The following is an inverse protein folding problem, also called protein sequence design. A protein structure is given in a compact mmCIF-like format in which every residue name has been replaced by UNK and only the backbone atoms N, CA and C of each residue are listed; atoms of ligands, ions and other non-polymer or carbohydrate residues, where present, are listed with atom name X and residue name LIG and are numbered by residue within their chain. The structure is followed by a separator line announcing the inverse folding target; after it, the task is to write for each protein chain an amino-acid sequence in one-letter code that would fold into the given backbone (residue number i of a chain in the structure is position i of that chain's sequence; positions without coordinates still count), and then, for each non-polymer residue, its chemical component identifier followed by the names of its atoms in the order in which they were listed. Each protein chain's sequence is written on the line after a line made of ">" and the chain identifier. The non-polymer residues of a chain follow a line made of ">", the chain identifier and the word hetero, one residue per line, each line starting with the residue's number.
data_IF_871590398691
#
_entry.id   IF_871590398691
#
_cell.length_a   1.000
_cell.length_b   1.000
_cell.length_c   1.000
_cell.angle_alpha   90.00
_cell.angle_beta   90.00
_cell.angle_gamma   90.00
#
_symmetry.space_group_name_H-M   'P 1'
#
loop_
_entity.id
_entity.type
_entity.pdbx_description
1 polymer ?
#
# COMPACT_ATOMS: atom_id res chain seq x y z
N UNK A 1 74.52 29.75 -19.25
CA UNK A 1 73.25 28.95 -19.49
C UNK A 1 72.54 28.57 -18.65
N UNK A 2 73.39 28.22 -17.17
CA UNK A 2 72.39 27.44 -16.19
C UNK A 2 70.93 27.97 -15.81
N UNK A 3 71.01 29.34 -15.98
CA UNK A 3 69.44 30.06 -14.79
C UNK A 3 68.75 29.80 -16.35
N UNK A 4 68.92 29.77 -17.56
CA UNK A 4 67.78 29.26 -19.07
C UNK A 4 67.24 27.84 -18.65
N UNK A 5 68.13 27.46 -18.62
CA UNK A 5 67.45 25.59 -18.29
C UNK A 5 66.76 25.89 -16.72
N UNK A 6 66.77 26.52 -15.39
CA UNK A 6 66.21 26.30 -14.70
C UNK A 6 64.81 26.98 -14.54
N UNK A 7 64.94 27.78 -15.09
CA UNK A 7 63.56 28.83 -15.88
C UNK A 7 62.71 28.18 -16.97
N UNK A 8 62.99 27.42 -18.11
CA UNK A 8 62.54 26.19 -18.53
C UNK A 8 62.09 25.31 -17.60
N UNK A 9 62.59 24.26 -16.38
CA UNK A 9 62.28 23.40 -15.68
C UNK A 9 61.19 24.22 -15.05
N UNK A 10 61.27 25.20 -14.00
CA UNK A 10 60.10 25.67 -13.30
C UNK A 10 59.16 25.56 -14.63
N UNK A 11 58.92 26.23 -15.37
CA UNK A 11 58.23 26.98 -16.51
C UNK A 11 57.34 25.51 -16.87
N UNK A 12 57.61 24.13 -17.13
CA UNK A 12 57.34 22.70 -17.33
C UNK A 12 56.63 22.34 -15.76
N UNK A 13 57.24 22.31 -14.96
CA UNK A 13 56.62 21.92 -13.37
C UNK A 13 55.12 22.53 -13.34
N UNK A 14 55.61 23.84 -13.29
CA UNK A 14 54.35 24.64 -13.25
C UNK A 14 53.14 24.35 -13.95
N UNK A 15 53.11 24.22 -15.43
CA UNK A 15 52.30 24.07 -16.21
C UNK A 15 51.90 22.26 -16.17
N UNK A 16 53.09 21.47 -15.90
CA UNK A 16 52.86 19.86 -15.15
C UNK A 16 51.27 20.09 -14.25
N UNK A 17 51.86 20.95 -13.12
CA UNK A 17 50.75 20.92 -12.22
C UNK A 17 49.39 21.60 -12.26
N UNK A 18 49.90 22.67 -13.34
CA UNK A 18 48.27 23.28 -13.31
C UNK A 18 47.37 21.89 -14.45
N UNK A 19 48.04 21.86 -15.36
CA UNK A 19 46.96 20.44 -16.17
C UNK A 19 46.83 18.85 -15.21
N UNK A 20 47.56 18.68 -14.06
CA UNK A 20 47.80 17.80 -13.43
C UNK A 20 45.92 18.43 -12.03
N UNK A 21 46.00 19.84 -11.77
CA UNK A 21 45.34 19.82 -10.90
C UNK A 21 43.64 20.45 -11.69
N UNK A 22 43.83 20.46 -13.13
CA UNK A 22 42.88 20.89 -13.93
C UNK A 22 42.27 19.41 -14.43
N UNK A 23 42.73 18.39 -14.71
CA UNK A 23 42.42 16.89 -15.00
C UNK A 23 41.37 16.06 -13.66
N UNK A 24 42.82 16.22 -11.91
CA UNK A 24 41.79 16.36 -11.03
C UNK A 24 40.45 16.96 -10.60
N UNK A 25 40.26 17.80 -11.20
CA UNK A 25 38.95 18.82 -10.89
C UNK A 25 38.07 18.30 -12.00
N UNK A 26 38.12 18.15 -12.88
CA UNK A 26 36.93 17.21 -14.16
C UNK A 26 36.95 15.97 -13.65
N UNK A 27 38.19 15.18 -13.21
CA UNK A 27 37.42 13.60 -12.52
C UNK A 27 37.03 13.82 -11.07
N UNK A 28 37.20 15.14 -9.78
CA UNK A 28 36.13 15.13 -9.32
C UNK A 28 34.41 15.38 -9.46
N UNK A 29 34.30 16.00 -10.75
CA UNK A 29 33.33 16.79 -11.27
C UNK A 29 32.10 15.48 -11.75
N UNK A 30 33.05 14.05 -12.09
CA UNK A 30 32.15 12.86 -12.69
C UNK A 30 32.11 11.80 -11.38
N UNK A 31 32.85 12.15 -10.09
CA UNK A 31 32.19 11.16 -9.32
C UNK A 31 30.93 10.90 -9.12
N UNK A 32 30.33 9.63 -9.10
CA UNK A 32 29.37 9.28 -7.96
C UNK A 32 29.37 8.33 -7.35
N UNK A 33 28.70 8.15 -6.23
CA UNK A 33 28.29 7.49 -5.32
C UNK A 33 26.99 7.02 -4.99
N UNK A 34 26.61 5.91 -4.39
CA UNK A 34 25.52 5.39 -3.86
C UNK A 34 25.50 5.15 -2.39
N UNK A 35 25.11 5.74 -1.70
CA UNK A 35 25.40 5.32 -0.40
C UNK A 35 24.22 5.07 0.50
N UNK A 36 24.35 3.77 1.09
CA UNK A 36 22.98 3.54 2.03
C UNK A 36 23.15 4.30 3.45
N UNK A 37 21.70 5.34 3.62
CA UNK A 37 21.39 6.00 4.65
C UNK A 37 20.49 5.09 5.32
N UNK A 38 20.65 5.61 7.01
CA UNK A 38 18.89 5.56 7.82
C UNK A 38 17.87 5.43 7.33
N UNK A 39 17.01 4.62 7.07
CA UNK A 39 15.66 4.36 5.91
C UNK A 39 15.87 4.86 4.63
N UNK A 40 17.19 4.32 3.81
CA UNK A 40 17.08 4.15 2.46
C UNK A 40 18.42 4.84 1.74
N UNK A 41 18.27 5.07 0.48
CA UNK A 41 19.55 5.26 -0.58
C UNK A 41 19.91 6.71 -0.66
N UNK A 42 20.89 6.73 -0.68
CA UNK A 42 21.58 8.18 -1.12
C UNK A 42 21.91 8.22 -2.31
N UNK A 43 21.76 8.83 -3.32
CA UNK A 43 22.84 9.39 -4.87
C UNK A 43 23.81 10.56 -4.50
N UNK A 44 25.08 10.75 -4.33
CA UNK A 44 25.71 11.73 -4.52
C UNK A 44 26.35 11.64 -5.72
N UNK A 45 26.73 13.41 -6.06
CA UNK A 45 27.39 13.79 -7.19
C UNK A 45 27.43 14.46 -6.88
N UNK A 46 28.73 15.49 -7.35
CA UNK A 46 29.57 16.97 -7.79
C UNK A 46 28.27 17.99 -7.94
N UNK A 47 27.97 18.17 -6.86
CA UNK A 47 26.52 19.83 -6.87
C UNK A 47 25.16 19.30 -6.96
N UNK A 48 25.25 18.22 -6.79
CA UNK A 48 23.61 17.42 -6.39
C UNK A 48 23.45 15.81 -5.71
N UNK A 49 22.49 16.15 -5.00
CA UNK A 49 22.29 14.43 -4.05
C UNK A 49 20.89 14.58 -4.23
N UNK A 50 20.31 12.89 -4.00
CA UNK A 50 18.66 12.35 -4.30
C UNK A 50 19.26 11.16 -3.38
N UNK A 51 18.10 11.90 -2.27
CA UNK A 51 17.81 10.92 -0.81
C UNK A 51 16.87 10.45 -1.20
N UNK A 52 16.23 8.91 -0.81
CA UNK A 52 15.16 8.35 -0.99
C UNK A 52 14.73 7.66 0.97
N UNK A 53 13.58 8.18 1.52
CA UNK A 53 13.44 7.91 2.64
C UNK A 53 12.70 6.80 2.56
N UNK A 54 12.78 5.22 2.54
CA UNK A 54 11.54 4.13 2.35
C UNK A 54 10.77 4.09 3.72
N UNK A 55 11.19 4.94 4.55
CA UNK A 55 9.64 4.56 6.20
C UNK A 55 9.02 5.94 6.41
N UNK A 56 9.56 6.94 5.80
CA UNK A 56 8.79 8.27 5.11
C UNK A 56 7.89 8.62 4.02
N UNK A 57 8.01 7.83 3.00
CA UNK A 57 7.79 7.71 1.75
C UNK A 57 7.69 9.06 1.30
N UNK A 58 9.24 9.64 1.49
CA UNK A 58 9.73 11.11 0.94
C UNK A 58 10.69 10.46 0.21
N UNK A 59 10.97 11.57 -0.94
CA UNK A 59 12.37 11.77 -1.22
C UNK A 59 12.99 12.87 -1.64
N UNK A 60 14.32 13.07 -0.84
CA UNK A 60 14.90 14.45 -0.61
C UNK A 60 15.87 15.09 -1.84
N UNK A 61 15.60 16.28 -2.64
CA UNK A 61 16.56 16.44 -3.33
C UNK A 61 17.50 17.60 -3.63
N UNK A 62 18.73 17.63 -3.16
CA UNK A 62 19.48 18.79 -2.68
C UNK A 62 20.36 19.44 -4.29
N UNK A 63 20.35 20.31 -5.06
CA UNK A 63 21.25 20.92 -5.60
C UNK A 63 21.52 22.13 -5.96
N UNK A 64 22.74 22.10 -6.28
CA UNK A 64 23.72 23.79 -5.70
C UNK A 64 23.22 25.01 -7.04
N UNK A 65 22.99 24.13 -8.01
CA UNK A 65 22.35 24.84 -9.37
C UNK A 65 21.17 23.92 -10.31
N UNK A 66 19.98 24.32 -9.17
CA UNK A 66 18.97 23.98 -9.67
C UNK A 66 17.84 24.72 -10.33
N UNK A 67 16.61 24.60 -11.40
CA UNK A 67 15.94 25.42 -11.20
C UNK A 67 14.30 24.54 -10.98
N UNK A 68 13.70 25.18 -10.10
CA UNK A 68 12.52 24.80 -8.96
C UNK A 68 11.26 25.35 -9.99
N UNK A 69 10.43 24.97 -10.46
CA UNK A 69 8.85 25.86 -11.09
C UNK A 69 7.64 25.10 -10.10
N UNK A 70 6.64 25.80 -9.48
CA UNK A 70 6.12 25.50 -8.34
C UNK A 70 4.65 26.23 -9.55
N UNK A 71 3.87 25.22 -10.14
CA UNK A 71 2.49 25.37 -10.45
C UNK A 71 1.34 25.93 -9.35
N UNK A 72 0.77 26.77 -9.21
CA UNK A 72 -0.37 26.41 -7.78
C UNK A 72 -1.36 25.66 -8.99
N UNK A 73 -2.41 24.89 -8.03
CA UNK A 73 -3.38 24.17 -8.26
C UNK A 73 -4.65 24.89 -8.98
N UNK A 74 -4.88 26.10 -8.81
CA UNK A 74 -6.04 27.06 -8.83
C UNK A 74 -5.13 27.84 -10.15
N UNK A 75 -4.53 27.67 -10.81
CA UNK A 75 -4.38 28.31 -12.36
C UNK A 75 -3.33 29.52 -11.88
N UNK A 76 -2.63 29.82 -11.18
CA UNK A 76 -1.89 30.90 -11.11
C UNK A 76 -0.48 30.67 -11.85
N UNK A 77 0.16 32.31 -11.82
CA UNK A 77 1.41 31.82 -12.57
C UNK A 77 2.52 31.33 -11.83
N UNK A 78 3.45 30.60 -12.81
CA UNK A 78 4.33 29.73 -12.04
C UNK A 78 5.47 29.92 -11.39
N UNK A 79 5.87 29.77 -10.50
CA UNK A 79 7.09 30.94 -9.83
C UNK A 79 8.15 29.75 -9.70
N UNK A 80 9.74 30.43 -10.25
CA UNK A 80 10.38 29.91 -11.18
C UNK A 80 11.64 30.47 -10.07
N UNK A 81 12.04 29.06 -9.25
CA UNK A 81 13.22 29.80 -8.24
C UNK A 81 14.74 28.54 -8.65
N UNK A 82 15.53 29.69 -9.02
CA UNK A 82 16.62 28.85 -9.40
C UNK A 82 17.97 29.41 -8.33
N UNK A 83 19.03 28.71 -8.46
CA UNK A 83 20.00 28.35 -7.58
C UNK A 83 20.43 26.78 -6.55
N UNK A 84 20.81 27.04 -6.10
CA UNK A 84 20.97 26.45 -4.60
C UNK A 84 19.19 25.91 -4.12
N UNK A 85 18.96 24.82 -4.14
CA UNK A 85 17.79 24.21 -4.01
C UNK A 85 17.69 22.94 -2.81
N UNK A 86 17.39 22.53 -1.90
CA UNK A 86 16.90 21.60 -1.25
C UNK A 86 15.07 21.72 -1.75
N UNK A 87 14.48 20.20 -1.93
CA UNK A 87 13.25 20.00 -2.44
C UNK A 87 13.44 18.76 -1.62
N UNK A 88 11.69 18.16 -0.91
CA UNK A 88 11.29 17.13 -0.49
C UNK A 88 9.94 17.05 -1.48
N UNK A 89 9.54 15.53 -1.68
CA UNK A 89 8.81 15.76 -2.50
C UNK A 89 8.09 13.76 -2.17
N UNK A 90 6.55 13.45 -2.07
CA UNK A 90 6.24 12.26 -2.03
C UNK A 90 7.02 11.17 -2.84
N UNK A 91 6.91 10.39 -2.37
CA UNK A 91 6.92 9.10 -3.39
C UNK A 91 6.00 9.13 -4.71
N UNK A 92 4.63 8.72 -4.25
CA UNK A 92 4.04 8.73 -4.99
C UNK A 92 3.73 9.65 -6.00
N UNK A 93 3.35 9.44 -7.18
CA UNK A 93 3.24 9.85 -8.57
C UNK A 93 4.40 10.63 -8.67
N UNK A 94 5.64 10.40 -8.06
CA UNK A 94 6.80 10.57 -8.96
C UNK A 94 7.63 10.10 -9.89
N UNK A 95 7.81 11.17 -10.91
CA UNK A 95 8.17 11.27 -12.04
C UNK A 95 9.92 11.27 -12.44
N UNK A 96 11.03 10.62 -12.71
CA UNK A 96 11.95 11.07 -13.11
C UNK A 96 12.39 11.07 -14.68
N UNK A 97 13.23 11.95 -15.24
CA UNK A 97 13.61 11.71 -16.28
C UNK A 97 15.06 12.53 -16.65
N UNK A 98 16.01 11.88 -17.33
CA UNK A 98 16.95 12.54 -17.50
C UNK A 98 17.10 12.42 -19.41
N UNK A 99 17.26 13.65 -19.90
CA UNK A 99 17.17 14.01 -20.94
C UNK A 99 18.53 14.52 -21.77
N UNK A 100 19.05 13.62 -22.81
CA UNK A 100 20.11 14.35 -23.21
C UNK A 100 20.11 15.22 -23.77
N UNK A 101 21.07 16.52 -23.72
CA UNK A 101 20.68 17.40 -24.77
C UNK A 101 21.70 17.68 -26.19
N UNK A 102 21.37 17.70 -27.63
CA UNK A 102 22.36 17.60 -28.86
C UNK A 102 21.66 18.82 -29.30
N UNK A 103 22.82 19.50 -29.97
CA UNK A 103 22.38 20.58 -30.45
C UNK A 103 22.42 20.10 -31.87
N UNK A 104 21.40 20.76 -32.78
CA UNK A 104 21.27 20.49 -34.14
C UNK A 104 22.31 21.72 -34.93
N UNK A 105 23.75 21.62 -35.46
CA UNK A 105 24.24 22.69 -36.11
C UNK A 105 23.68 22.57 -37.62
N UNK A 106 23.29 23.52 -38.27
CA UNK A 106 23.01 24.04 -39.41
C UNK A 106 23.31 23.35 -40.62
N UNK A 107 24.92 22.74 -40.13
CA UNK A 107 25.72 21.85 -41.38
C UNK A 107 25.86 20.93 -41.23
N UNK A 108 25.34 20.05 -40.06
CA UNK A 108 25.28 18.53 -40.40
C UNK A 108 23.84 17.87 -40.34
N UNK A 109 23.48 17.27 -40.84
CA UNK A 109 22.35 16.29 -40.59
C UNK A 109 22.39 15.78 -39.30
N UNK A 110 23.08 15.30 -38.29
CA UNK A 110 22.93 14.40 -37.08
C UNK A 110 22.92 15.57 -35.77
N UNK A 111 22.23 15.99 -35.33
CA UNK A 111 22.36 16.41 -33.93
C UNK A 111 23.71 16.34 -33.30
N UNK A 112 24.94 17.04 -32.65
CA UNK A 112 25.68 16.74 -31.86
C UNK A 112 25.53 16.56 -30.60
N UNK A 113 25.99 15.51 -30.05
CA UNK A 113 26.04 15.31 -28.45
C UNK A 113 26.40 16.27 -27.59
N UNK A 114 25.85 17.38 -27.02
CA UNK A 114 26.73 17.94 -25.98
C UNK A 114 27.68 17.46 -25.10
N UNK A 115 27.68 16.29 -24.62
CA UNK A 115 28.08 15.76 -23.43
C UNK A 115 27.83 16.10 -22.02
N UNK A 116 26.03 16.96 -21.93
CA UNK A 116 25.61 16.84 -20.71
C UNK A 116 23.92 16.81 -21.08
N UNK A 117 23.64 16.54 -19.80
CA UNK A 117 22.13 15.83 -19.54
C UNK A 117 21.31 16.97 -18.93
N UNK A 118 20.39 16.92 -18.42
CA UNK A 118 19.05 17.46 -17.44
C UNK A 118 18.61 16.42 -17.19
N UNK A 119 18.49 16.49 -15.68
CA UNK A 119 17.74 15.62 -15.10
C UNK A 119 16.69 16.43 -14.24
N UNK A 120 15.45 16.13 -14.72
CA UNK A 120 13.61 16.58 -14.88
C UNK A 120 13.19 15.65 -13.48
N UNK A 121 12.91 16.23 -12.01
CA UNK A 121 12.18 15.40 -10.99
C UNK A 121 10.82 16.29 -11.21
N UNK A 122 9.66 15.49 -11.76
CA UNK A 122 8.16 16.36 -11.49
C UNK A 122 7.77 14.94 -10.35
N UNK A 123 7.50 15.89 -9.05
CA UNK A 123 6.55 15.70 -8.11
C UNK A 123 4.73 14.98 -8.71
N UNK A 124 4.47 14.29 -7.47
CA UNK A 124 3.03 14.03 -8.13
C UNK A 124 2.07 15.51 -8.87
N UNK A 125 1.00 15.21 -9.91
CA UNK A 125 0.40 16.26 -10.46
C UNK A 125 -0.70 16.37 -9.55
N UNK A 126 -1.26 17.79 -8.66
CA UNK A 126 -1.98 18.54 -8.31
C UNK A 126 -3.30 18.49 -8.50
N UNK A 127 -3.10 18.04 -9.95
CA UNK A 127 -4.77 17.86 -10.88
C UNK A 127 -5.12 15.96 -10.56
N UNK A 128 -4.59 15.17 -10.23
CA UNK A 128 -4.46 13.92 -9.23
C UNK A 128 -5.03 13.74 -7.94
N UNK A 129 -6.19 13.76 -7.36
CA UNK A 129 -6.74 13.93 -6.19
C UNK A 129 -6.48 12.84 -5.36
N UNK A 130 -5.77 11.32 -5.70
CA UNK A 130 -5.24 10.69 -5.75
C UNK A 130 -4.14 10.24 -5.04
N UNK A 131 -3.30 10.90 -5.25
CA UNK A 131 -2.15 10.97 -4.96
C UNK A 131 -1.48 11.72 -4.00
N UNK A 132 -2.24 13.06 -3.34
CA UNK A 132 -1.77 13.80 -2.51
C UNK A 132 -2.79 14.71 -2.37
N UNK A 133 -4.11 14.51 -1.94
CA UNK A 133 -4.95 15.62 -1.50
C UNK A 133 -4.68 17.49 -1.09
N UNK A 134 -3.83 17.39 -0.42
CA UNK A 134 -3.12 18.07 0.64
C UNK A 134 -1.94 19.05 -0.67
N UNK A 135 -1.60 18.37 -1.60
CA UNK A 135 -0.49 19.13 -2.30
C UNK A 135 -1.65 20.08 -3.29
N UNK A 136 -0.81 21.78 -2.94
CA UNK A 136 -1.57 22.93 -3.44
C UNK A 136 -0.75 23.54 -4.76
N UNK A 137 0.95 22.37 -4.73
CA UNK A 137 1.01 22.98 -6.24
C UNK A 137 1.81 21.30 -6.75
N UNK A 138 1.85 22.26 -8.23
CA UNK A 138 2.88 20.85 -9.05
C UNK A 138 4.14 21.70 -9.22
N UNK A 139 5.13 20.25 -8.67
CA UNK A 139 6.56 20.67 -8.80
C UNK A 139 7.46 20.11 -9.23
N UNK A 140 7.82 20.91 -10.41
CA UNK A 140 9.23 20.15 -11.33
C UNK A 140 10.57 20.75 -10.84
N UNK A 141 11.38 20.09 -10.63
CA UNK A 141 12.42 20.27 -10.39
C UNK A 141 13.20 19.58 -11.93
N UNK A 142 14.20 20.82 -12.44
CA UNK A 142 15.42 20.66 -13.53
C UNK A 142 16.77 20.94 -12.63
N UNK A 143 17.76 19.93 -12.87
CA UNK A 143 19.32 20.10 -12.85
C UNK A 143 19.72 20.33 -14.37
N UNK A 144 20.15 21.15 -14.94
CA UNK A 144 20.87 21.34 -15.65
C UNK A 144 22.34 21.26 -15.81
N UNK A 145 22.77 20.85 -17.19
CA UNK A 145 24.30 20.61 -17.75
C UNK A 145 25.00 19.35 -16.42
N UNK A 146 24.49 18.57 -16.35
CA UNK A 146 24.89 17.30 -15.35
C UNK A 146 25.41 16.66 -16.84
N UNK A 147 26.81 16.51 -16.31
CA UNK A 147 28.10 15.68 -17.15
C UNK A 147 26.89 13.92 -17.62
N UNK A 148 27.23 13.93 -18.41
CA UNK A 148 26.69 12.86 -19.33
C UNK A 148 27.15 11.16 -18.47
N UNK A 149 27.69 11.14 -18.42
CA UNK A 149 28.68 10.14 -17.09
C UNK A 149 27.92 9.95 -15.80
N UNK A 150 27.90 11.17 -15.11
CA UNK A 150 26.74 11.18 -14.23
C UNK A 150 25.27 10.89 -14.25
N UNK A 151 24.75 11.46 -15.64
CA UNK A 151 23.46 11.04 -15.66
C UNK A 151 23.05 9.61 -16.23
N UNK A 152 24.13 8.91 -16.92
CA UNK A 152 23.85 7.58 -16.71
C UNK A 152 24.43 6.54 -15.42
N UNK A 153 25.03 7.01 -14.54
CA UNK A 153 24.94 6.75 -13.22
C UNK A 153 23.88 6.92 -12.56
N UNK A 154 23.01 7.94 -12.43
CA UNK A 154 21.64 8.10 -12.33
C UNK A 154 20.68 8.25 -12.51
N UNK A 155 20.88 7.25 -14.35
CA UNK A 155 19.71 6.91 -14.68
C UNK A 155 19.57 5.06 -13.97
N UNK A 156 21.10 4.62 -13.64
CA UNK A 156 20.40 3.25 -12.69
C UNK A 156 20.18 3.56 -11.34
N UNK A 157 20.28 4.33 -10.87
CA UNK A 157 19.74 4.74 -9.30
C UNK A 157 18.65 5.07 -9.56
N UNK A 158 18.35 5.98 -10.49
CA UNK A 158 16.42 6.37 -10.94
C UNK A 158 15.58 5.10 -11.07
N UNK A 159 16.28 4.56 -11.65
CA UNK A 159 15.59 2.62 -12.05
C UNK A 159 14.78 2.09 -10.83
N UNK A 160 16.18 2.32 -9.54
CA UNK A 160 15.16 1.63 -8.36
C UNK A 160 14.84 2.55 -7.99
N UNK A 161 14.47 3.71 -7.83
CA UNK A 161 14.05 4.73 -7.08
C UNK A 161 12.76 4.35 -7.69
N UNK A 162 12.16 4.24 -9.15
CA UNK A 162 10.61 4.08 -9.62
C UNK A 162 10.08 2.50 -9.29
N UNK A 163 11.36 1.70 -9.20
CA UNK A 163 10.42 0.50 -9.11
C UNK A 163 10.04 0.11 -7.02
N UNK A 164 10.43 1.23 -6.58
CA UNK A 164 10.26 1.79 -4.98
C UNK A 164 8.88 2.45 -5.40
N UNK A 165 9.02 3.57 -6.24
CA UNK A 165 7.94 4.40 -6.23
C UNK A 165 6.67 3.81 -6.67
N UNK A 166 6.04 2.92 -7.37
CA UNK A 166 5.15 2.13 -7.86
C UNK A 166 4.90 0.81 -6.72
N UNK A 167 5.54 0.37 -5.90
CA UNK A 167 5.69 -0.36 -4.77
C UNK A 167 5.08 0.22 -3.64
N UNK A 168 5.08 1.58 -3.60
CA UNK A 168 4.91 2.66 -2.13
C UNK A 168 3.49 2.70 -2.77
N UNK A 169 3.16 3.42 -3.99
CA UNK A 169 1.51 3.55 -4.55
C UNK A 169 1.17 1.77 -4.81
N UNK A 170 1.21 1.08 -5.02
CA UNK A 170 0.15 -0.13 -5.01
C UNK A 170 0.13 -0.51 -3.18
N UNK A 171 0.91 -0.07 -2.53
CA UNK A 171 0.62 -0.59 -0.90
C UNK A 171 0.10 1.05 -0.86
N UNK A 172 -0.17 2.21 -1.08
CA UNK A 172 -0.82 2.98 -0.67
C UNK A 172 -2.55 2.69 -0.72
N UNK A 173 -2.51 2.09 -2.52
CA UNK A 173 -3.85 2.06 -3.31
C UNK A 173 -4.46 0.89 -2.39
N UNK A 174 -3.69 -0.23 -1.88
CA UNK A 174 -4.13 -0.98 -0.97
C UNK A 174 -5.08 -0.79 0.45
N UNK A 175 -3.77 -0.34 0.91
CA UNK A 175 -4.38 0.35 2.40
C UNK A 175 -5.65 1.54 2.16
N UNK A 176 -5.78 2.35 0.88
CA UNK A 176 -7.09 2.77 0.61
C UNK A 176 -8.38 2.39 0.56
N UNK A 177 -7.99 1.49 -0.05
CA UNK A 177 -9.09 0.64 -0.83
C UNK A 177 -9.54 -0.44 0.45
N UNK A 178 -9.07 -0.96 1.41
CA UNK A 178 -9.30 -0.95 3.25
C UNK A 178 -10.10 -0.47 3.53
N UNK A 179 -9.41 0.97 3.62
CA UNK A 179 -10.21 1.42 4.47
C UNK A 179 -11.65 1.59 3.91
N UNK A 180 -11.57 2.23 2.55
CA UNK A 180 -12.91 2.48 2.14
C UNK A 180 -13.80 1.18 2.20
N UNK A 181 -13.66 0.12 2.58
CA UNK A 181 -14.04 -0.89 2.87
C UNK A 181 -14.86 -1.04 4.07
N UNK A 182 -14.00 -0.74 5.06
CA UNK A 182 -14.16 -0.81 6.67
C UNK A 182 -15.11 0.34 7.04
N UNK A 183 -15.04 1.36 5.94
CA UNK A 183 -15.65 2.67 5.96
C UNK A 183 -17.28 2.17 5.64
N UNK A 184 -17.46 1.80 4.52
CA UNK A 184 -18.98 1.03 3.98
C UNK A 184 -19.15 -0.29 4.70
N UNK A 185 -18.58 -0.89 5.45
CA UNK A 185 -19.33 -1.62 6.82
C UNK A 185 -19.56 -1.00 7.90
N UNK A 186 -18.46 0.00 8.46
CA UNK A 186 -19.24 0.31 9.51
C UNK A 186 -20.33 1.52 9.14
N UNK A 187 -20.58 2.03 7.71
CA UNK A 187 -22.01 2.57 7.25
C UNK A 187 -23.15 2.10 7.35
N UNK A 188 -22.83 0.45 6.95
CA UNK A 188 -23.99 -0.16 6.74
C UNK A 188 -24.63 -1.42 8.14
N UNK A 189 -23.26 -1.12 8.98
CA UNK A 189 -23.38 -1.64 10.47
C UNK A 189 -24.11 -0.21 11.23
N UNK A 190 -23.94 1.16 10.70
CA UNK A 190 -24.68 1.86 11.76
C UNK A 190 -25.54 2.53 10.78
N UNK A 191 -25.95 2.08 9.63
CA UNK A 191 -27.57 1.86 8.61
C UNK A 191 -28.33 0.81 9.56
N UNK A 192 -27.98 0.05 9.88
CA UNK A 192 -28.59 -1.36 10.38
C UNK A 192 -29.13 -1.05 12.00
N UNK A 193 -28.48 -0.71 12.58
CA UNK A 193 -28.49 0.14 13.92
C UNK A 193 -29.37 1.53 14.08
N UNK A 194 -29.59 2.00 13.15
CA UNK A 194 -30.76 2.86 12.66
C UNK A 194 -32.22 2.35 12.45
N UNK A 195 -32.16 1.55 11.49
CA UNK A 195 -33.04 0.93 11.41
C UNK A 195 -33.81 0.29 12.27
N UNK A 196 -33.05 -0.60 13.18
CA UNK A 196 -33.29 -1.19 15.00
C UNK A 196 -33.67 -0.54 15.45
N UNK A 197 -33.24 0.44 15.85
CA UNK A 197 -33.71 2.03 16.62
C UNK A 197 -34.77 2.27 16.40
N UNK A 198 -35.32 2.82 15.17
CA UNK A 198 -36.38 3.24 14.38
C UNK A 198 -37.48 1.90 14.75
N UNK A 199 -37.19 1.05 14.53
CA UNK A 199 -38.25 -0.08 14.63
C UNK A 199 -38.16 -0.32 16.42
N UNK A 200 -37.69 -0.04 17.29
CA UNK A 200 -37.66 -0.38 18.57
C UNK A 200 -38.47 0.86 18.90
N UNK A 201 -38.28 1.98 18.19
CA UNK A 201 -39.02 3.34 18.90
C UNK A 201 -40.43 3.17 18.03
N UNK A 202 -40.58 2.41 17.16
CA UNK A 202 -41.83 1.98 16.56
C UNK A 202 -42.57 0.82 17.58
N UNK A 203 -41.84 0.18 17.97
CA UNK A 203 -42.19 -1.05 18.73
C UNK A 203 -43.34 -0.45 20.57
N UNK A 204 -44.40 -0.81 20.77
CA UNK A 204 -44.86 -0.40 21.60
C UNK A 204 -43.83 -1.70 22.89
N UNK A 205 -44.37 -0.81 24.44
CA UNK A 205 -43.01 -1.16 25.39
C UNK A 205 -43.05 -2.49 25.48
N UNK A 206 -44.11 -3.36 25.60
CA UNK A 206 -44.55 -4.50 26.68
C UNK A 206 -45.36 -5.36 26.21
N UNK A 207 -45.21 -5.89 25.08
CA UNK A 207 -45.51 -7.01 24.32
C UNK A 207 -44.71 -8.08 24.33
N UNK A 208 -44.98 -8.95 25.44
CA UNK A 208 -44.13 -10.17 25.90
C UNK A 208 -44.19 -11.14 24.80
N UNK A 209 -43.58 -11.15 23.84
CA UNK A 209 -43.05 -12.25 22.74
C UNK A 209 -43.69 -13.36 23.31
N UNK A 210 -44.39 -14.31 22.85
CA UNK A 210 -44.72 -15.37 22.93
C UNK A 210 -43.34 -16.83 22.24
N UNK A 211 -43.43 -17.52 23.10
CA UNK A 211 -42.48 -18.39 22.08
C UNK A 211 -42.69 -18.79 21.25
N UNK A 212 -43.76 -18.59 20.42
CA UNK A 212 -43.96 -19.16 18.76
C UNK A 212 -43.36 -17.83 17.87
N UNK A 213 -43.59 -16.83 18.69
CA UNK A 213 -42.73 -15.19 18.02
C UNK A 213 -41.64 -15.19 17.64
N UNK A 214 -40.55 -15.36 19.07
CA UNK A 214 -39.58 -15.31 19.28
C UNK A 214 -39.04 -16.63 17.95
N UNK A 215 -39.65 -18.12 17.72
CA UNK A 215 -39.05 -19.12 16.59
C UNK A 215 -39.53 -18.63 15.81
N UNK A 216 -40.36 -18.26 15.39
CA UNK A 216 -40.91 -17.56 13.98
C UNK A 216 -39.98 -16.52 13.42
N UNK A 217 -39.03 -15.34 14.30
CA UNK A 217 -38.13 -14.63 14.44
C UNK A 217 -36.98 -15.19 13.52
N UNK A 218 -36.80 -16.06 14.75
CA UNK A 218 -35.40 -16.75 14.33
C UNK A 218 -35.34 -17.99 12.92
N UNK A 219 -37.02 -18.31 12.39
CA UNK A 219 -36.92 -18.99 11.55
C UNK A 219 -36.63 -18.56 10.38
N UNK A 220 -36.76 -16.62 10.62
CA UNK A 220 -37.11 -16.19 9.08
C UNK A 220 -35.43 -15.72 8.91
N UNK A 221 -34.95 -15.79 9.98
CA UNK A 221 -32.89 -15.19 9.94
C UNK A 221 -32.29 -15.89 9.32
N UNK A 222 -32.64 -17.56 9.73
CA UNK A 222 -31.91 -18.48 9.04
C UNK A 222 -32.41 -19.14 7.56
N UNK A 223 -34.08 -18.50 7.38
CA UNK A 223 -34.39 -19.10 6.15
C UNK A 223 -33.50 -17.68 4.93
N UNK A 224 -33.66 -16.66 5.83
CA UNK A 224 -32.34 -15.32 5.01
C UNK A 224 -31.14 -15.92 4.54
N UNK A 225 -30.21 -16.26 5.71
CA UNK A 225 -28.71 -17.16 5.46
C UNK A 225 -28.68 -18.28 4.82
N UNK A 226 -30.01 -19.26 4.31
CA UNK A 226 -29.56 -20.46 4.09
C UNK A 226 -30.60 -19.74 2.36
N UNK A 227 -31.00 -18.96 2.06
CA UNK A 227 -31.41 -18.47 0.81
C UNK A 227 -29.66 -17.25 0.05
N UNK A 228 -29.19 -16.91 1.08
CA UNK A 228 -27.48 -15.93 0.57
C UNK A 228 -26.39 -17.20 0.53
N UNK A 229 -26.72 -18.66 1.48
CA UNK A 229 -26.12 -19.44 1.27
C UNK A 229 -25.69 -19.93 -0.15
N UNK A 230 -26.95 -20.23 -0.73
CA UNK A 230 -27.42 -20.55 -1.58
C UNK A 230 -27.58 -22.66 -1.03
N UNK A 231 -27.68 -22.87 -0.17
CA UNK A 231 -27.61 -24.04 0.55
C UNK A 231 -28.32 -24.28 1.52
N UNK A 232 -28.79 -25.28 2.09
CA UNK A 232 -29.50 -25.37 3.05
C UNK A 232 -28.65 -27.07 4.10
N UNK A 233 -28.27 -27.08 4.84
CA UNK A 233 -27.33 -28.20 5.69
C UNK A 233 -28.16 -29.39 6.16
N UNK A 234 -27.76 -30.42 6.18
CA UNK A 234 -28.14 -31.33 6.71
C UNK A 234 -27.88 -31.49 8.57
N UNK A 235 -27.31 -30.86 9.20
CA UNK A 235 -27.35 -30.30 10.19
C UNK A 235 -27.19 -29.52 10.87
N UNK A 236 -28.20 -28.65 11.39
CA UNK A 236 -27.98 -27.15 11.91
C UNK A 236 -28.45 -27.04 13.20
N UNK A 237 -28.15 -26.27 14.16
CA UNK A 237 -28.48 -25.73 15.62
C UNK A 237 -28.47 -24.46 15.47
N UNK A 238 -29.01 -23.96 16.34
CA UNK A 238 -29.33 -22.24 16.45
C UNK A 238 -29.77 -22.05 18.21
N UNK A 239 -29.37 -21.07 18.70
CA UNK A 239 -29.24 -20.25 19.96
C UNK A 239 -29.83 -18.94 19.38
N UNK A 240 -30.75 -18.88 20.49
CA UNK A 240 -31.99 -17.54 20.51
C UNK A 240 -32.16 -16.95 21.73
N UNK A 241 -31.71 -15.70 21.16
CA UNK A 241 -31.79 -14.88 22.59
C UNK A 241 -33.44 -14.28 23.09
N UNK A 242 -33.63 -14.16 24.18
CA UNK A 242 -35.41 -13.61 24.42
C UNK A 242 -35.83 -13.16 23.63
N UNK A 243 -35.10 -12.19 23.03
CA UNK A 243 -35.68 -11.15 21.81
C UNK A 243 -36.15 -11.72 20.53
N UNK A 244 -35.99 -13.24 20.26
CA UNK A 244 -36.05 -14.08 18.86
C UNK A 244 -35.12 -13.57 18.16
N UNK A 245 -33.98 -13.09 18.87
CA UNK A 245 -32.80 -13.20 17.94
C UNK A 245 -31.74 -14.25 17.82
N UNK A 246 -30.82 -14.24 16.78
CA UNK A 246 -30.19 -15.53 16.62
C UNK A 246 -28.93 -15.31 17.28
N UNK A 247 -28.45 -15.94 18.31
CA UNK A 247 -27.05 -15.27 19.17
C UNK A 247 -25.72 -15.87 18.60
N UNK A 248 -26.63 -17.17 18.16
CA UNK A 248 -25.15 -18.08 16.69
C UNK A 248 -25.98 -19.32 16.60
N UNK A 249 -25.38 -19.67 15.41
CA UNK A 249 -26.20 -20.26 14.43
C UNK A 249 -25.26 -20.98 13.53
N UNK A 250 -25.06 -22.69 13.16
CA UNK A 250 -24.23 -23.58 12.46
C UNK A 250 -25.40 -23.87 11.11
N UNK A 251 -25.26 -23.91 10.26
CA UNK A 251 -25.91 -24.59 9.38
C UNK A 251 -24.60 -25.69 8.45
N UNK A 252 -24.56 -27.03 8.81
CA UNK A 252 -23.35 -27.81 7.81
C UNK A 252 -24.28 -28.53 7.02
N UNK A 253 -23.82 -28.68 5.83
CA UNK A 253 -23.85 -29.44 4.67
C UNK A 253 -23.17 -30.96 4.70
N UNK A 254 -23.30 -31.90 4.02
CA UNK A 254 -22.85 -32.97 3.84
C UNK A 254 -21.64 -32.97 3.22
N UNK A 255 -21.69 -31.92 2.33
CA UNK A 255 -20.26 -31.55 1.40
C UNK A 255 -19.76 -30.76 2.16
N UNK A 256 -19.69 -30.86 3.36
CA UNK A 256 -18.82 -29.75 4.06
C UNK A 256 -18.48 -28.05 3.88
N UNK A 257 -19.52 -27.89 2.87
CA UNK A 257 -20.29 -26.36 2.97
C UNK A 257 -20.65 -26.14 4.58
N UNK A 258 -20.48 -24.25 4.72
CA UNK A 258 -20.71 -24.41 6.15
C UNK A 258 -21.21 -22.82 6.09
N UNK A 259 -22.00 -22.71 6.88
CA UNK A 259 -22.58 -21.15 7.43
C UNK A 259 -22.98 -21.19 8.75
N UNK A 260 -22.08 -20.02 9.49
CA UNK A 260 -21.67 -19.87 10.70
C UNK A 260 -22.39 -18.62 11.17
N UNK A 261 -23.37 -18.11 11.95
CA UNK A 261 -23.35 -16.87 12.75
C UNK A 261 -23.09 -16.89 14.09
N UNK A 262 -21.80 -15.96 14.11
CA UNK A 262 -21.79 -15.33 16.00
C UNK A 262 -21.51 -13.98 16.47
N UNK A 263 -21.69 -13.38 16.78
CA UNK A 263 -21.22 -12.03 17.01
C UNK A 263 -21.70 -11.36 16.43
N UNK A 264 -23.11 -11.25 15.77
CA UNK A 264 -23.41 -10.39 14.60
C UNK A 264 -22.82 -10.51 13.43
N UNK A 265 -22.00 -11.28 13.11
CA UNK A 265 -21.16 -11.68 11.84
C UNK A 265 -21.87 -12.99 10.89
N UNK A 266 -22.00 -13.33 10.17
CA UNK A 266 -21.65 -14.59 9.43
C UNK A 266 -21.55 -14.91 8.34
N UNK A 267 -20.75 -15.90 7.84
CA UNK A 267 -20.13 -16.45 7.02
C UNK A 267 -20.50 -17.34 5.92
N UNK A 268 -20.49 -17.76 5.14
CA UNK A 268 -21.47 -18.78 4.20
C UNK A 268 -19.40 -19.68 3.42
N UNK A 269 -18.87 -20.16 3.58
CA UNK A 269 -17.99 -21.13 3.56
C UNK A 269 -17.65 -22.15 3.39
N UNK A 270 -16.50 -23.01 3.27
CA UNK A 270 -16.26 -24.51 3.41
C UNK A 270 -15.62 -24.73 4.77
N UNK A 271 -15.41 -26.40 5.43
CA UNK A 271 -14.69 -26.47 6.43
C UNK A 271 -13.37 -26.86 5.83
N UNK A 272 -12.84 -26.93 4.75
CA UNK A 272 -11.70 -27.13 4.07
C UNK A 272 -10.28 -26.51 4.72
N UNK A 273 -9.60 -26.58 5.52
CA UNK A 273 -8.82 -26.01 6.20
C UNK A 273 -9.04 -25.34 7.66
N UNK A 274 -10.41 -25.73 8.01
CA UNK A 274 -10.49 -25.39 9.47
C UNK A 274 -10.00 -25.75 10.48
N UNK A 275 -9.96 -24.80 11.57
CA UNK A 275 -9.36 -24.93 12.63
C UNK A 275 -10.76 -25.23 13.77
N UNK A 276 -10.82 -26.47 14.16
CA UNK A 276 -11.87 -26.75 15.63
C UNK A 276 -11.26 -27.29 16.56
N UNK A 277 -11.62 -26.12 17.68
CA UNK A 277 -11.42 -26.11 18.93
C UNK A 277 -12.66 -26.08 20.28
N UNK A 278 -11.99 -26.69 21.61
CA UNK A 278 -12.92 -26.16 22.33
C UNK A 278 -11.98 -24.77 23.45
N UNK A 279 -12.94 -24.03 23.74
CA UNK A 279 -13.05 -22.95 24.42
C UNK A 279 -13.84 -22.57 25.39
N UNK A 280 -13.98 -22.18 26.59
CA UNK A 280 -14.26 -21.62 27.82
C UNK A 280 -15.95 -22.47 27.69
N UNK A 281 -15.66 -23.41 27.29
CA UNK A 281 -17.54 -24.27 26.99
C UNK A 281 -18.15 -24.05 26.19
N UNK A 282 -17.66 -23.80 24.69
CA UNK A 282 -18.18 -23.09 23.35
C UNK A 282 -17.15 -23.92 22.80
N UNK A 283 -17.38 -23.86 21.28
CA UNK A 283 -16.20 -24.66 20.19
C UNK A 283 -15.76 -22.76 19.65
N UNK A 284 -15.19 -23.29 19.02
CA UNK A 284 -14.23 -22.25 18.39
C UNK A 284 -13.61 -22.58 17.10
N UNK A 285 -14.61 -21.92 16.15
CA UNK A 285 -14.27 -22.53 14.53
C UNK A 285 -13.70 -21.50 14.17
N UNK A 286 -12.60 -21.74 13.79
CA UNK A 286 -11.57 -20.92 12.90
C UNK A 286 -11.95 -21.48 11.05
N UNK A 287 -12.43 -20.35 10.10
CA UNK A 287 -12.85 -21.27 8.87
C UNK A 287 -12.16 -19.75 7.92
N UNK A 288 -11.94 -20.52 6.87
CA UNK A 288 -11.31 -19.84 5.96
C UNK A 288 -12.30 -18.60 4.83
N UNK A 289 -12.12 -17.41 5.22
CA UNK A 289 -12.92 -16.56 4.38
C UNK A 289 -12.29 -16.07 2.93
N UNK A 290 -13.36 -15.51 2.05
CA UNK A 290 -12.92 -14.83 0.77
C UNK A 290 -11.79 -14.27 0.97
N UNK A 291 -11.16 -14.08 1.88
CA UNK A 291 -9.53 -13.50 2.23
C UNK A 291 -8.60 -13.95 2.14
N UNK A 292 -8.60 -15.32 2.51
CA UNK A 292 -8.06 -15.86 2.68
C UNK A 292 -6.76 -16.57 1.81
N UNK A 293 -5.37 -16.29 2.53
CA UNK A 293 -4.44 -17.06 1.12
C UNK A 293 -3.36 -17.27 2.07
N UNK A 294 -2.12 -18.08 1.33
CA UNK A 294 -1.20 -18.46 1.38
C UNK A 294 -0.13 -17.68 1.76
N UNK A 295 -0.41 -16.60 1.05
CA UNK A 295 0.45 -15.18 2.40
C UNK A 295 -0.12 -14.35 2.77
N UNK A 296 -1.68 -15.06 3.85
CA UNK A 296 -2.01 -14.39 4.73
C UNK A 296 -2.78 -15.77 5.66
N UNK A 297 -2.50 -16.44 5.88
CA UNK A 297 -3.48 -17.77 6.40
C UNK A 297 -4.22 -17.33 7.54
N UNK A 298 -4.51 -16.43 8.02
CA UNK A 298 -5.52 -15.87 9.04
C UNK A 298 -6.58 -16.39 9.09
N UNK A 299 -7.24 -17.66 10.29
CA UNK A 299 -8.82 -17.61 9.97
C UNK A 299 -9.63 -16.51 10.58
N UNK A 300 -10.82 -16.52 10.34
CA UNK A 300 -11.74 -16.39 11.03
C UNK A 300 -12.76 -17.18 11.60
N UNK A 301 -12.75 -17.08 13.27
CA UNK A 301 -13.04 -16.91 14.77
C UNK A 301 -14.27 -16.97 14.87
N UNK A 302 -15.46 -17.91 14.98
CA UNK A 302 -16.78 -18.35 15.35
C UNK A 302 -16.65 -18.70 16.74
N UNK A 303 -17.56 -17.98 17.72
CA UNK A 303 -17.72 -18.84 18.85
C UNK A 303 -18.76 -19.16 18.74
N UNK A 304 -19.56 -20.38 18.92
CA UNK A 304 -20.80 -21.32 19.00
C UNK A 304 -20.78 -22.22 19.99
N UNK A 305 -22.28 -22.79 20.21
CA UNK A 305 -22.59 -23.45 21.26
C UNK A 305 -22.50 -23.21 22.60
N UNK A 306 -22.69 -21.80 22.86
CA UNK A 306 -22.60 -21.24 23.97
C UNK A 306 -24.10 -21.67 24.53
N UNK A 307 -23.89 -22.39 26.32
CA UNK A 307 -25.42 -22.60 26.53
C UNK A 307 -25.83 -23.90 26.31
N UNK A 308 -25.17 -25.02 25.75
CA UNK A 308 -25.80 -26.28 25.28
C UNK A 308 -24.69 -27.37 26.13
N UNK A 309 -25.36 -28.23 26.40
CA UNK A 309 -24.76 -29.23 26.97
C UNK A 309 -23.23 -29.89 26.71
N UNK A 310 -22.14 -30.69 27.20
CA UNK A 310 -21.15 -30.71 26.96
C UNK A 310 -20.79 -31.91 25.91
N UNK A 311 -21.69 -32.84 25.85
CA UNK A 311 -21.99 -34.30 25.16
C UNK A 311 -22.51 -33.63 23.65
N UNK A 312 -23.09 -32.72 23.88
CA UNK A 312 -23.71 -32.43 22.32
C UNK A 312 -22.80 -31.58 22.27
N UNK A 313 -21.75 -30.48 22.28
CA UNK A 313 -20.86 -30.16 22.12
C UNK A 313 -19.39 -30.92 21.78
N UNK A 314 -19.41 -32.01 22.18
CA UNK A 314 -18.44 -33.32 21.95
C UNK A 314 -18.72 -33.59 20.59
N UNK A 315 -19.81 -34.15 20.29
CA UNK A 315 -20.82 -34.27 19.26
C UNK A 315 -20.43 -33.83 18.00
N UNK A 316 -20.60 -32.80 18.05
CA UNK A 316 -20.85 -31.30 17.35
C UNK A 316 -19.45 -31.12 16.52
N UNK A 317 -18.37 -31.15 17.66
CA UNK A 317 -16.81 -30.99 16.69
C UNK A 317 -16.13 -32.34 16.49
N UNK A 318 -16.69 -33.29 17.16
CA UNK A 318 -16.42 -34.60 16.50
C UNK A 318 -17.01 -35.08 14.81
N UNK A 319 -18.33 -34.39 14.73
CA UNK A 319 -18.61 -34.14 13.07
C UNK A 319 -18.40 -33.22 12.18
N UNK A 320 -17.62 -32.23 13.14
CA UNK A 320 -17.11 -30.86 12.47
C UNK A 320 -15.49 -31.57 11.70
N UNK A 321 -14.81 -31.87 12.71
CA UNK A 321 -13.29 -32.58 12.42
C UNK A 321 -13.58 -33.97 11.68
N UNK A 322 -14.46 -34.64 11.51
CA UNK A 322 -14.82 -35.77 10.81
C UNK A 322 -15.46 -35.01 9.15
N UNK A 323 -15.72 -34.27 8.47
CA UNK A 323 -16.18 -33.92 8.03
C UNK A 323 -14.99 -32.92 7.14
N UNK A 324 -14.35 -32.18 8.17
CA UNK A 324 -13.19 -31.02 7.73
C UNK A 324 -11.88 -32.18 7.33
N UNK A 325 -11.44 -33.22 7.89
CA UNK A 325 -10.82 -34.33 7.84
C UNK A 325 -11.07 -35.06 6.21
N UNK A 326 -12.15 -35.08 5.81
CA UNK A 326 -12.51 -36.14 4.76
C UNK A 326 -12.29 -34.96 3.63
N UNK A 327 -12.61 -33.27 3.37
CA UNK A 327 -12.34 -32.50 2.68
C UNK A 327 -10.90 -31.94 2.83
N UNK A 328 -10.04 -32.35 3.68
CA UNK A 328 -8.71 -32.13 3.91
C UNK A 328 -7.63 -33.13 2.85
N UNK A 329 -8.37 -34.62 2.98
CA UNK A 329 -7.81 -35.72 2.42
C UNK A 329 -8.35 -35.88 0.86
N UNK A 330 -9.23 -34.71 0.21
CA UNK A 330 -9.07 -34.83 -1.56
C UNK A 330 -8.30 -33.71 -1.70
#
# INVERSE_FOLDING_TARGET
>A
MENFVTWVLAGATALGVAVYLYLDHQAKSLRTRVVEIPGGLRFEAWGFSVEMHRAAQLIKVQSNNGQVTRTPRGGGEPQVQNGPLELTLPAAGLQIEVVRKSVKVESQEEPLSTGHCTITVRGPDASQPDHAPELTHTEVLKIPRVPESVGQSFQQFAGRLRVWVEKTEHRLERDRKEQLRKEEDAAQEAAQEALLAEARANQAPDAILTEADVAAIADTQVAGWRKAAGFTGTASEVSVDPDGRVAWFIDLANDGRVTLHADKRTIHTTLKGASIDTLGGELDIGVRDDYWSEDDPTLKFFRIFKGLPADKRRAWKEKLELVRNTLNAR
#
